data_IF_409797645439
#
_entry.id   IF_409797645439
#
_cell.length_a   1.000
_cell.length_b   1.000
_cell.length_c   1.000
_cell.angle_alpha   90.00
_cell.angle_beta   90.00
_cell.angle_gamma   90.00
#
_symmetry.space_group_name_H-M   'P 1'
#
loop_
_entity.id
_entity.type
_entity.pdbx_description
1 polymer ?
#
# COMPACT_ATOMS: atom_id res chain seq x y z
N UNK A 1 -1.31 -18.81 -18.71
CA UNK A 1 -2.14 -17.37 -18.70
C UNK A 1 -1.48 -16.55 -17.90
N UNK A 2 -0.71 -15.33 -18.35
CA UNK A 2 0.00 -14.47 -17.60
C UNK A 2 -1.49 -13.32 -17.28
N UNK A 3 -1.77 -13.05 -16.08
CA UNK A 3 -2.73 -12.22 -15.44
C UNK A 3 -2.33 -11.02 -16.13
N UNK A 4 -3.53 -9.82 -16.23
CA UNK A 4 -3.58 -8.75 -16.66
C UNK A 4 -2.75 -7.89 -15.86
N UNK A 5 -3.33 -7.97 -14.98
CA UNK A 5 -2.58 -7.12 -13.53
C UNK A 5 -2.48 -7.68 -12.46
N UNK A 6 -1.74 -7.58 -11.51
CA UNK A 6 -1.50 -8.31 -9.99
C UNK A 6 -1.32 -6.97 -8.73
N UNK A 7 -2.05 -7.31 -8.40
CA UNK A 7 -1.74 -6.10 -7.05
C UNK A 7 -0.98 -6.97 -5.75
N UNK A 8 0.02 -6.32 -5.21
CA UNK A 8 0.82 -6.94 -4.67
C UNK A 8 1.30 -5.24 -3.40
N UNK A 9 1.98 -5.95 -2.41
CA UNK A 9 2.81 -4.81 -1.62
C UNK A 9 3.65 -4.67 -2.35
N UNK A 10 4.10 -3.05 -1.90
CA UNK A 10 5.20 -2.64 -2.26
C UNK A 10 6.66 -3.33 -2.45
N UNK A 11 6.91 -3.58 -1.60
CA UNK A 11 8.38 -4.78 -1.43
C UNK A 11 8.86 -5.30 -2.77
N UNK A 12 10.06 -4.90 -2.66
CA UNK A 12 11.04 -4.74 -4.05
C UNK A 12 10.95 -6.30 -4.49
N UNK A 13 11.42 -7.41 -3.38
CA UNK A 13 11.49 -8.74 -3.82
C UNK A 13 10.42 -9.06 -4.15
N UNK A 14 8.78 -8.96 -4.15
CA UNK A 14 7.73 -9.45 -4.64
C UNK A 14 7.54 -8.75 -6.15
N UNK A 15 7.57 -7.70 -5.84
CA UNK A 15 7.72 -6.57 -7.39
C UNK A 15 8.89 -7.59 -8.34
N UNK A 16 10.19 -7.84 -8.00
CA UNK A 16 11.08 -8.60 -8.82
C UNK A 16 10.67 -9.49 -9.32
N UNK A 17 10.24 -10.29 -8.37
CA UNK A 17 9.60 -11.89 -8.54
C UNK A 17 8.36 -11.84 -9.40
N UNK A 18 7.79 -10.98 -9.63
CA UNK A 18 6.27 -10.66 -10.49
C UNK A 18 6.92 -10.70 -11.77
N UNK A 19 7.78 -9.75 -11.91
CA UNK A 19 8.59 -9.31 -13.21
C UNK A 19 8.80 -10.36 -13.85
N UNK A 20 9.67 -11.55 -13.10
CA UNK A 20 10.55 -12.46 -13.46
C UNK A 20 9.63 -13.85 -13.99
N UNK A 21 8.64 -14.03 -13.21
CA UNK A 21 7.69 -14.87 -13.49
C UNK A 21 6.18 -14.20 -14.61
N UNK A 22 6.26 -12.88 -15.15
CA UNK A 22 5.10 -12.44 -15.52
C UNK A 22 5.40 -11.13 -15.99
N UNK A 23 6.64 -10.80 -16.89
CA UNK A 23 7.19 -9.61 -17.76
C UNK A 23 6.40 -8.68 -18.00
N UNK A 24 5.30 -9.18 -18.52
CA UNK A 24 4.22 -8.22 -19.11
C UNK A 24 2.92 -7.85 -18.35
N UNK A 25 2.93 -8.34 -17.38
CA UNK A 25 1.65 -8.10 -15.93
C UNK A 25 2.11 -6.58 -15.59
N UNK A 26 0.58 -6.04 -15.70
CA UNK A 26 1.01 -4.85 -14.79
C UNK A 26 0.50 -4.76 -13.27
N UNK A 27 1.66 -4.11 -12.78
CA UNK A 27 1.71 -4.54 -11.24
C UNK A 27 1.27 -3.53 -10.75
N UNK A 28 0.35 -3.38 -9.88
CA UNK A 28 -0.67 -2.52 -9.04
C UNK A 28 -0.11 -2.69 -7.51
N UNK A 29 0.21 -1.31 -6.96
CA UNK A 29 0.35 -1.33 -5.86
C UNK A 29 -0.68 -1.55 -4.54
N UNK A 30 -0.78 -2.11 -3.66
CA UNK A 30 -1.97 -2.74 -3.05
C UNK A 30 -2.25 -0.98 -2.02
N UNK A 31 -3.04 -0.78 -2.06
CA UNK A 31 -3.69 0.63 -1.53
C UNK A 31 -4.39 0.08 -0.20
N UNK A 32 -4.22 -0.45 0.47
CA UNK A 32 -4.60 -0.85 1.61
C UNK A 32 -3.23 -1.30 2.47
N UNK A 33 -2.57 -1.96 2.43
CA UNK A 33 -0.50 -1.96 2.73
C UNK A 33 -0.32 -0.46 2.54
N UNK A 34 -0.50 0.17 1.46
CA UNK A 34 -0.02 1.80 1.68
C UNK A 34 -0.38 2.85 2.36
N UNK A 35 -2.07 2.42 2.52
CA UNK A 35 -3.00 3.27 3.83
C UNK A 35 -2.66 2.99 5.38
N UNK A 36 -1.66 1.80 5.27
CA UNK A 36 -1.23 1.17 6.63
C UNK A 36 0.07 2.00 6.89
N UNK A 37 1.41 1.75 5.79
CA UNK A 37 2.22 2.33 5.77
C UNK A 37 2.45 3.96 5.78
N UNK A 38 1.19 4.80 5.51
CA UNK A 38 1.07 5.95 5.87
C UNK A 38 0.84 6.12 7.45
N UNK A 39 0.17 5.44 7.79
CA UNK A 39 -0.26 5.35 9.13
C UNK A 39 0.56 5.26 9.82
N UNK A 40 1.92 4.22 9.71
CA UNK A 40 2.90 4.02 10.41
C UNK A 40 4.18 5.03 10.77
N UNK A 41 4.13 5.51 9.25
CA UNK A 41 4.99 6.93 8.76
C UNK A 41 4.35 8.26 9.40
N UNK A 42 3.38 8.36 10.33
CA UNK A 42 2.54 9.52 10.31
C UNK A 42 3.62 9.18 11.96
N UNK A 43 3.43 8.36 12.49
CA UNK A 43 3.66 7.69 13.68
C UNK A 43 5.06 7.93 13.81
N UNK A 44 5.63 7.71 13.24
CA UNK A 44 7.05 7.35 13.10
C UNK A 44 7.76 9.02 12.77
N UNK A 45 7.03 10.06 12.25
CA UNK A 45 7.27 11.29 12.61
C UNK A 45 6.47 11.79 13.90
N UNK A 46 6.35 11.12 14.60
CA UNK A 46 5.62 11.84 16.15
C UNK A 46 4.33 12.92 15.41
N UNK A 47 3.84 13.20 14.46
CA UNK A 47 2.33 13.68 14.45
C UNK A 47 1.38 13.46 15.46
N UNK A 48 1.16 14.47 15.99
CA UNK A 48 -0.19 14.74 17.13
C UNK A 48 -1.19 13.50 16.88
N UNK A 49 -1.52 12.56 17.91
CA UNK A 49 -2.40 11.79 17.63
C UNK A 49 -3.85 11.85 16.59
N UNK A 50 -4.27 13.31 17.23
CA UNK A 50 -5.55 13.61 16.75
C UNK A 50 -5.44 13.68 14.96
N UNK A 51 -4.21 14.42 14.76
CA UNK A 51 -3.95 14.15 13.12
C UNK A 51 -3.39 13.15 12.63
N UNK A 52 -3.29 12.49 13.35
CA UNK A 52 -3.18 10.68 12.84
C UNK A 52 -4.77 10.28 12.72
N UNK A 53 -5.27 10.24 14.05
CA UNK A 53 -6.86 10.14 13.59
C UNK A 53 -7.50 10.29 12.50
N UNK A 54 -8.00 11.92 12.30
CA UNK A 54 -8.15 12.55 11.53
C UNK A 54 -7.67 12.22 9.84
N UNK A 55 -6.53 11.99 9.79
CA UNK A 55 -5.88 11.62 8.83
C UNK A 55 -6.54 10.05 7.92
N UNK A 56 -6.67 9.14 9.13
CA UNK A 56 -7.46 7.76 9.21
C UNK A 56 -8.99 7.86 9.22
N UNK A 57 -9.72 8.36 8.95
CA UNK A 57 -11.05 8.82 9.31
C UNK A 57 -11.42 8.25 8.13
N UNK A 58 -13.13 7.64 8.00
CA UNK A 58 -13.49 7.32 6.91
C UNK A 58 -13.98 8.06 5.85
N UNK A 59 -12.76 7.63 4.28
CA UNK A 59 -12.99 8.82 3.60
C UNK A 59 -11.72 9.69 3.63
N UNK A 60 -10.96 9.04 4.23
CA UNK A 60 -9.39 9.90 4.15
C UNK A 60 -8.68 8.69 3.74
N UNK A 61 -7.91 8.72 4.64
CA UNK A 61 -6.89 7.74 4.60
C UNK A 61 -6.99 6.08 5.29
N UNK A 62 -8.64 6.11 5.93
CA UNK A 62 -8.74 4.93 6.81
C UNK A 62 -8.48 3.64 5.79
N UNK A 63 -8.32 2.05 6.07
CA UNK A 63 -7.70 1.10 5.75
C UNK A 63 -9.11 0.22 6.73
N UNK A 64 -9.96 0.51 7.43
CA UNK A 64 -11.56 -0.35 7.93
C UNK A 64 -12.49 -0.24 7.48
N UNK A 65 -13.03 -0.82 6.02
CA UNK A 65 -14.25 -0.87 5.84
C UNK A 65 -14.31 -2.35 5.95
#
# INVERSE_FOLDING_TARGET
>A
MNPRSIVCDFEKALINAVRDHSPDTTIVGCHFHWKQACQRRMKKYQLPAVEVEMAMERGMLDVLS
#
